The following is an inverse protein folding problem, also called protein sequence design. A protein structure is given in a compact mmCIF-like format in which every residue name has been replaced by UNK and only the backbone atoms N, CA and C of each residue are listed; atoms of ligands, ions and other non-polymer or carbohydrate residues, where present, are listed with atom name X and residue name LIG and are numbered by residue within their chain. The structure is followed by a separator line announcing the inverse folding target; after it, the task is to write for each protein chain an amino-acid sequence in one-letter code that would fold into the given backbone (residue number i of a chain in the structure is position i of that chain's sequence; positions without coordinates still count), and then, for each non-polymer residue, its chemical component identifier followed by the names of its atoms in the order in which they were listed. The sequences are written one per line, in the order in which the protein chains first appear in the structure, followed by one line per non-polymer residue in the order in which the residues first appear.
data_IF_146577953742
#
_entry.id   IF_146577953742
#
_cell.length_a   1.000
_cell.length_b   1.000
_cell.length_c   1.000
_cell.angle_alpha   90.00
_cell.angle_beta   90.00
_cell.angle_gamma   90.00
#
_symmetry.space_group_name_H-M   'P 1'
#
loop_
_entity.id
_entity.type
_entity.pdbx_description
1 polymer ?
#
# COMPACT_ATOMS: atom_id res chain seq x y z
N UNK A 1 -17.29 20.04 -25.01
CA UNK A 1 -16.43 19.68 -24.22
C UNK A 1 -16.07 20.39 -22.92
N UNK A 2 -17.27 21.21 -22.64
CA UNK A 2 -17.03 22.08 -21.18
C UNK A 2 -17.59 21.13 -19.93
N UNK A 3 -18.83 20.18 -20.39
CA UNK A 3 -19.11 19.59 -19.27
C UNK A 3 -17.67 18.26 -18.48
N UNK A 4 -16.58 17.80 -19.25
CA UNK A 4 -15.65 17.70 -18.79
C UNK A 4 -14.96 18.75 -17.92
N UNK A 5 -14.79 19.55 -18.17
CA UNK A 5 -13.63 20.96 -17.11
C UNK A 5 -14.46 20.68 -15.92
N UNK A 6 -15.79 20.79 -16.10
CA UNK A 6 -17.17 20.97 -14.52
C UNK A 6 -16.58 20.09 -13.85
N UNK A 7 -16.87 18.69 -14.45
CA UNK A 7 -16.62 17.55 -14.01
C UNK A 7 -15.63 17.33 -12.90
N UNK A 8 -14.00 17.64 -13.56
CA UNK A 8 -13.07 17.49 -13.28
C UNK A 8 -12.57 18.80 -12.08
N UNK A 9 -13.60 19.80 -11.89
CA UNK A 9 -13.17 20.93 -11.26
C UNK A 9 -13.96 19.78 -9.65
N UNK A 10 -15.03 19.87 -9.95
CA UNK A 10 -15.39 19.52 -9.04
C UNK A 10 -15.33 18.10 -8.27
N UNK A 11 -14.51 17.56 -8.88
CA UNK A 11 -13.79 16.13 -8.37
C UNK A 11 -12.34 16.49 -7.83
N UNK A 12 -12.13 17.19 -8.36
CA UNK A 12 -10.64 18.14 -7.42
C UNK A 12 -11.51 18.85 -5.73
N UNK A 13 -12.17 19.31 -6.35
CA UNK A 13 -12.91 20.02 -4.87
C UNK A 13 -13.22 19.02 -4.09
N UNK A 14 -14.19 18.32 -4.18
CA UNK A 14 -14.58 17.15 -3.75
C UNK A 14 -13.31 16.11 -2.64
N UNK A 15 -12.42 16.22 -3.56
CA UNK A 15 -11.15 15.28 -3.17
C UNK A 15 -10.55 16.05 -1.71
N UNK A 16 -10.64 17.39 -2.39
CA UNK A 16 -9.41 18.89 -1.17
C UNK A 16 -10.68 18.46 -0.19
N UNK A 17 -11.79 19.18 -0.27
CA UNK A 17 -12.67 18.88 0.93
C UNK A 17 -13.21 17.83 1.50
N UNK A 18 -12.92 16.90 1.17
CA UNK A 18 -12.58 15.18 2.26
C UNK A 18 -10.91 14.86 3.34
N UNK A 19 -10.11 15.53 1.81
CA UNK A 19 -8.72 15.92 2.66
C UNK A 19 -8.42 16.76 3.71
N UNK A 20 -9.15 17.72 3.37
CA UNK A 20 -8.94 19.16 4.48
C UNK A 20 -10.41 18.73 5.75
N UNK A 21 -11.75 17.74 5.31
CA UNK A 21 -12.38 17.51 6.15
C UNK A 21 -11.34 16.04 7.50
N UNK A 22 -10.38 15.02 6.99
CA UNK A 22 -10.03 14.41 7.14
C UNK A 22 -9.16 14.90 7.79
N UNK A 23 -8.01 15.70 7.31
CA UNK A 23 -7.26 16.18 8.46
C UNK A 23 -7.72 17.17 9.82
N UNK A 24 -8.70 18.09 9.55
CA UNK A 24 -9.90 19.00 10.40
C UNK A 24 -9.96 17.71 11.26
N UNK A 25 -10.57 16.48 11.49
CA UNK A 25 -11.12 15.93 11.99
C UNK A 25 -9.86 15.20 12.94
N UNK A 26 -8.66 14.71 12.42
CA UNK A 26 -7.38 14.21 12.66
C UNK A 26 -6.84 14.65 13.70
N UNK A 27 -7.15 16.08 13.44
CA UNK A 27 -5.84 17.40 14.56
C UNK A 27 -6.84 18.02 15.22
N UNK A 28 -8.35 17.86 15.13
CA UNK A 28 -9.59 18.87 16.17
C UNK A 28 -9.22 18.90 17.46
N UNK A 29 -8.87 17.67 18.06
CA UNK A 29 -8.21 18.00 19.77
C UNK A 29 -6.72 18.05 19.80
N UNK A 30 -5.85 17.89 19.16
CA UNK A 30 -4.38 18.07 19.55
C UNK A 30 -3.62 19.17 18.32
N UNK A 31 -4.20 20.03 17.61
CA UNK A 31 -3.99 20.55 16.68
C UNK A 31 -2.72 21.66 17.40
N UNK A 32 -2.95 22.06 18.44
CA UNK A 32 -1.96 22.96 18.76
C UNK A 32 -0.49 21.89 19.34
N UNK A 33 -0.93 21.12 19.81
CA UNK A 33 -0.01 20.02 20.22
C UNK A 33 1.22 19.53 19.03
N UNK A 34 0.33 18.73 18.15
CA UNK A 34 0.84 18.77 16.85
C UNK A 34 1.49 19.62 16.06
N UNK A 35 1.38 21.12 16.52
CA UNK A 35 1.90 22.16 15.64
C UNK A 35 2.84 22.76 16.25
N UNK A 36 3.02 22.81 17.66
CA UNK A 36 4.05 22.81 18.06
C UNK A 36 5.33 22.19 18.33
N UNK A 37 4.96 20.92 18.02
CA UNK A 37 6.06 19.54 18.15
C UNK A 37 6.55 19.75 16.83
N UNK A 38 5.65 20.07 15.86
CA UNK A 38 6.39 19.78 14.29
C UNK A 38 7.22 20.65 13.95
N UNK A 39 6.84 22.28 15.00
CA UNK A 39 7.74 23.53 15.16
C UNK A 39 8.94 23.43 15.52
N UNK A 40 8.80 22.37 16.73
CA UNK A 40 10.41 21.96 16.90
C UNK A 40 11.05 20.92 16.74
N UNK A 41 10.36 19.98 15.79
CA UNK A 41 11.44 18.80 14.86
C UNK A 41 12.63 19.89 14.02
N UNK A 42 13.70 19.35 14.12
CA UNK A 42 14.49 20.09 13.32
C UNK A 42 14.69 19.52 12.15
N UNK A 43 14.51 20.76 10.94
CA UNK A 43 14.50 20.17 9.66
C UNK A 43 15.60 19.16 8.83
N UNK A 44 16.16 18.72 9.24
CA UNK A 44 16.96 17.29 8.62
C UNK A 44 16.05 16.43 8.75
N UNK A 45 15.12 16.07 9.71
CA UNK A 45 14.75 15.06 9.97
C UNK A 45 13.44 15.10 9.06
N UNK A 46 13.08 16.46 8.63
CA UNK A 46 11.86 16.31 7.49
C UNK A 46 12.62 15.98 6.07
N UNK A 47 13.68 16.25 6.17
CA UNK A 47 14.43 16.17 5.05
C UNK A 47 14.60 14.47 4.82
N UNK A 48 15.17 14.37 5.85
CA UNK A 48 14.90 12.79 5.68
C UNK A 48 14.09 12.06 5.74
N UNK A 49 13.06 12.28 6.17
CA UNK A 49 11.64 11.37 6.14
C UNK A 49 11.13 11.33 4.61
N UNK A 50 11.43 12.86 3.84
CA UNK A 50 11.02 13.05 2.92
C UNK A 50 12.34 12.27 1.82
N UNK A 51 13.45 12.28 2.12
CA UNK A 51 14.36 11.53 1.43
C UNK A 51 14.19 9.81 1.24
N UNK A 52 13.69 9.08 2.53
CA UNK A 52 13.36 7.66 2.83
C UNK A 52 12.30 7.36 2.05
N UNK A 53 10.95 8.54 2.47
CA UNK A 53 9.80 8.10 1.51
C UNK A 53 9.85 7.88 -0.13
N UNK A 54 10.30 8.94 -0.65
CA UNK A 54 11.09 9.03 -1.90
C UNK A 54 11.74 7.77 -2.23
N UNK A 55 12.51 7.08 -1.72
CA UNK A 55 13.63 6.24 -1.92
C UNK A 55 12.79 5.19 -2.05
N UNK A 56 12.16 5.12 -0.96
CA UNK A 56 10.98 4.02 -0.89
C UNK A 56 9.87 3.59 -2.05
N UNK A 57 9.48 4.83 -2.57
CA UNK A 57 8.51 4.65 -3.86
C UNK A 57 9.66 4.46 -4.93
N UNK A 58 10.77 4.79 -4.91
CA UNK A 58 10.90 4.56 -6.25
C UNK A 58 11.67 2.85 -6.57
N UNK A 59 12.12 2.44 -5.19
CA UNK A 59 12.22 0.52 -4.66
C UNK A 59 11.09 0.09 -5.37
N UNK A 60 9.73 0.34 -4.73
CA UNK A 60 8.46 0.21 -4.69
C UNK A 60 8.29 0.02 -6.49
N UNK A 61 8.49 0.57 -6.98
CA UNK A 61 8.31 0.87 -8.48
C UNK A 61 8.97 0.09 -9.45
N UNK A 62 10.44 0.30 -8.73
CA UNK A 62 11.15 -0.84 -9.57
C UNK A 62 11.00 -2.32 -9.37
N UNK A 63 10.32 -2.72 -8.01
CA UNK A 63 9.99 -4.08 -8.02
C UNK A 63 8.68 -4.04 -8.86
N UNK A 64 8.02 -3.26 -9.15
CA UNK A 64 6.53 -3.49 -9.76
C UNK A 64 7.15 -3.58 -11.32
N UNK A 65 8.21 -2.82 -11.59
CA UNK A 65 8.84 -2.86 -12.97
C UNK A 65 8.78 -4.27 -13.35
N UNK A 66 10.08 -4.87 -12.65
CA UNK A 66 10.05 -5.94 -12.55
C UNK A 66 9.15 -7.56 -12.51
N UNK A 67 8.47 -7.00 -11.95
CA UNK A 67 7.30 -8.23 -11.91
C UNK A 67 6.48 -8.05 -13.23
N UNK A 68 6.35 -6.76 -13.60
CA UNK A 68 5.59 -6.53 -14.98
C UNK A 68 6.22 -6.61 -16.12
N UNK A 69 7.58 -6.97 -15.96
CA UNK A 69 8.44 -7.08 -17.19
C UNK A 69 8.21 -8.52 -17.79
N UNK A 70 8.18 -9.66 -17.14
CA UNK A 70 7.46 -10.97 -18.02
C UNK A 70 6.03 -10.59 -18.59
N UNK A 71 5.12 -10.16 -18.41
CA UNK A 71 3.95 -10.11 -19.17
C UNK A 71 3.69 -9.03 -19.83
N UNK A 72 4.89 -7.74 -19.99
CA UNK A 72 4.87 -6.86 -21.12
C UNK A 72 6.66 -6.43 -21.27
N UNK A 73 6.92 -6.74 -22.05
CA UNK A 73 8.48 -6.57 -22.70
C UNK A 73 9.02 -5.41 -22.77
N UNK A 74 8.50 -4.30 -23.19
CA UNK A 74 8.67 -3.07 -23.93
C UNK A 74 8.22 -1.99 -22.48
N UNK A 75 7.89 -2.65 -21.32
CA UNK A 75 7.68 -1.63 -20.21
C UNK A 75 9.25 -1.24 -19.80
N UNK A 76 8.84 -0.14 -19.33
CA UNK A 76 10.15 0.86 -18.70
C UNK A 76 10.37 1.04 -17.10
N UNK A 77 11.33 0.97 -16.81
CA UNK A 77 11.64 1.40 -15.32
C UNK A 77 10.38 2.36 -14.55
N UNK A 78 10.18 3.22 -15.79
CA UNK A 78 9.41 4.68 -15.10
C UNK A 78 8.12 4.57 -15.30
N UNK A 79 7.48 3.40 -15.98
CA UNK A 79 6.02 2.93 -16.13
C UNK A 79 5.95 2.28 -14.69
N UNK A 80 6.79 1.37 -14.01
CA UNK A 80 6.95 1.14 -12.91
C UNK A 80 6.92 2.05 -11.92
N UNK A 81 7.78 2.93 -11.51
CA UNK A 81 8.00 4.24 -10.82
C UNK A 81 6.61 5.27 -10.69
N UNK A 82 5.88 5.44 -11.83
CA UNK A 82 4.42 6.34 -12.04
C UNK A 82 3.49 5.56 -11.46
N UNK A 83 3.57 4.10 -11.91
CA UNK A 83 2.46 3.12 -11.11
C UNK A 83 2.53 3.21 -9.84
N UNK A 84 3.72 2.87 -9.06
CA UNK A 84 3.65 3.28 -7.70
C UNK A 84 3.77 4.39 -7.01
N UNK A 85 3.84 5.55 -7.45
CA UNK A 85 3.31 6.88 -7.17
C UNK A 85 1.96 7.59 -7.43
N UNK A 86 1.38 6.96 -8.40
CA UNK A 86 -0.22 6.64 -8.39
C UNK A 86 -1.24 6.37 -7.24
N UNK A 87 -0.44 4.53 -7.09
CA UNK A 87 -1.03 3.99 -5.97
C UNK A 87 -0.70 4.73 -4.45
N UNK A 88 0.70 5.17 -4.26
CA UNK A 88 0.17 5.86 -3.21
C UNK A 88 -0.52 6.83 -2.85
N UNK A 89 -0.55 7.97 -4.29
CA UNK A 89 -1.51 8.77 -3.91
C UNK A 89 -2.53 8.64 -3.45
N UNK A 90 -3.58 7.36 -4.12
CA UNK A 90 -5.05 7.36 -4.28
C UNK A 90 -5.06 6.36 -3.27
N UNK A 91 -4.38 5.78 -2.71
CA UNK A 91 -4.06 5.13 -1.10
C UNK A 91 -4.36 6.42 -0.24
N UNK A 92 -3.83 7.32 -0.15
CA UNK A 92 -3.36 8.31 0.71
C UNK A 92 -4.64 8.93 0.60
N UNK A 93 -5.51 9.36 -0.39
CA UNK A 93 -6.89 9.95 -0.99
C UNK A 93 -7.97 9.42 -0.93
N UNK A 94 -7.87 8.03 -0.47
CA UNK A 94 -9.27 7.14 -0.61
C UNK A 94 -9.21 6.35 0.61
N UNK A 95 -10.31 6.16 1.23
CA UNK A 95 -10.82 5.55 2.76
C UNK A 95 -10.16 4.19 2.47
N UNK A 96 -10.97 3.46 0.93
CA UNK A 96 -10.67 2.15 0.64
C UNK A 96 -9.51 1.65 0.28
N UNK A 97 -8.15 2.10 -0.13
CA UNK A 97 -7.37 1.99 -0.72
C UNK A 97 -7.53 1.86 -2.22
N UNK A 98 -7.90 2.80 -2.50
CA UNK A 98 -7.98 2.80 -4.45
C UNK A 98 -6.49 2.89 -4.94
N UNK A 99 -5.57 2.13 -4.72
CA UNK A 99 -4.41 2.44 -4.97
C UNK A 99 -4.55 1.49 -6.04
N UNK A 100 -5.18 0.52 -6.13
CA UNK A 100 -4.78 -1.11 -6.47
C UNK A 100 -5.89 -0.63 -8.11
N UNK A 101 -6.67 0.02 -7.86
CA UNK A 101 -7.57 0.50 -9.04
C UNK A 101 -6.91 1.21 -10.21
N UNK A 102 -6.12 2.29 -9.32
CA UNK A 102 -5.61 3.33 -10.07
C UNK A 102 -3.84 2.80 -11.10
N UNK A 103 -3.77 1.99 -9.92
CA UNK A 103 -2.78 0.89 -11.00
C UNK A 103 -3.09 0.16 -11.80
N UNK A 104 -3.88 -0.70 -11.46
CA UNK A 104 -4.86 -1.10 -12.84
C UNK A 104 -5.10 -0.33 -14.37
N UNK A 105 -5.74 0.87 -14.00
CA UNK A 105 -5.72 1.88 -14.66
C UNK A 105 -4.97 2.04 -15.25
N UNK A 106 -3.37 2.90 -14.75
CA UNK A 106 -2.28 2.77 -15.17
C UNK A 106 -1.62 1.69 -16.14
N UNK A 107 -1.30 0.15 -15.73
CA UNK A 107 -1.37 -0.86 -16.68
C UNK A 107 -2.03 -0.63 -17.78
N UNK A 108 -3.04 -0.77 -17.53
CA UNK A 108 -4.20 -0.79 -18.92
C UNK A 108 -3.59 0.20 -19.83
N UNK A 109 -3.59 1.00 -19.10
CA UNK A 109 -2.97 2.72 -20.38
C UNK A 109 -1.97 2.36 -21.19
N UNK A 110 -1.07 1.24 -20.76
CA UNK A 110 0.25 0.43 -21.18
C UNK A 110 -0.33 -0.49 -22.25
N UNK A 111 -1.40 -0.96 -22.27
CA UNK A 111 -1.97 -2.42 -23.34
C UNK A 111 -2.02 -3.20 -23.10
N UNK A 112 -1.46 -3.48 -21.62
CA UNK A 112 -1.73 -4.59 -20.84
C UNK A 112 -3.03 -5.82 -20.56
N UNK A 113 -3.06 -6.64 -20.68
CA UNK A 113 -4.17 -7.45 -20.45
C UNK A 113 -4.89 -7.73 -18.97
N UNK A 114 -6.21 -7.51 -18.51
CA UNK A 114 -6.26 -7.51 -17.39
C UNK A 114 -6.17 -8.77 -16.47
N UNK A 115 -5.84 -10.03 -17.03
CA UNK A 115 -5.25 -11.08 -16.54
C UNK A 115 -4.04 -11.15 -16.10
N UNK A 116 -2.54 -10.23 -16.42
CA UNK A 116 -1.19 -9.81 -16.53
C UNK A 116 -1.63 -9.33 -15.90
N UNK A 117 -2.32 -8.07 -15.62
CA UNK A 117 -2.22 -7.16 -14.61
C UNK A 117 -2.68 -7.29 -13.11
N UNK A 118 -3.81 -8.04 -13.20
CA UNK A 118 -4.02 -9.22 -11.77
C UNK A 118 -2.92 -9.81 -11.38
N UNK A 119 -2.41 -10.27 -12.42
CA UNK A 119 -0.91 -11.26 -11.90
C UNK A 119 0.06 -10.49 -11.58
N UNK A 120 0.15 -9.52 -11.71
CA UNK A 120 1.46 -8.18 -11.71
C UNK A 120 0.68 -7.67 -10.16
N UNK A 121 -0.27 -7.62 -9.95
CA UNK A 121 -0.87 -6.64 -8.89
C UNK A 121 -1.10 -7.97 -7.42
N UNK A 122 -1.06 -9.49 -7.52
CA UNK A 122 -1.17 -10.18 -7.19
C UNK A 122 0.46 -10.62 -6.55
N UNK A 123 1.45 -10.56 -7.08
CA UNK A 123 2.85 -11.03 -7.06
C UNK A 123 3.04 -10.06 -6.22
N UNK A 124 2.79 -8.38 -6.60
CA UNK A 124 3.41 -7.66 -5.63
C UNK A 124 2.98 -7.79 -4.20
N UNK A 125 1.05 -7.66 -3.81
CA UNK A 125 0.57 -7.91 -2.97
C UNK A 125 1.51 -8.66 -1.78
N UNK A 126 1.73 -9.99 -2.55
CA UNK A 126 2.34 -11.37 -2.27
C UNK A 126 3.95 -10.95 -1.54
N UNK A 127 4.70 -10.18 -2.32
CA UNK A 127 6.00 -9.63 -1.78
C UNK A 127 6.00 -8.88 -0.63
N UNK A 128 4.60 -7.93 -0.52
CA UNK A 128 4.52 -6.86 0.20
C UNK A 128 4.41 -7.66 1.50
N UNK A 129 3.13 -8.52 1.70
CA UNK A 129 2.61 -9.61 2.86
C UNK A 129 3.75 -10.23 3.56
N UNK A 130 4.10 -11.03 2.43
CA UNK A 130 5.32 -11.63 2.72
C UNK A 130 6.93 -11.23 3.88
N UNK A 131 7.48 -9.82 2.91
CA UNK A 131 8.38 -8.95 3.60
C UNK A 131 7.46 -8.40 5.26
N UNK A 132 6.41 -8.10 5.12
CA UNK A 132 5.82 -7.52 6.35
C UNK A 132 5.68 -9.02 7.44
N UNK A 133 5.54 -10.29 7.23
CA UNK A 133 5.17 -11.60 7.83
C UNK A 133 6.95 -11.54 8.48
N UNK A 134 7.85 -11.24 7.77
CA UNK A 134 8.99 -11.52 7.91
C UNK A 134 9.52 -11.01 9.30
N UNK A 135 9.69 -9.30 8.83
CA UNK A 135 10.06 -8.26 9.41
C UNK A 135 8.99 -8.66 11.23
N UNK A 136 8.09 -8.53 11.34
CA UNK A 136 7.32 -8.95 11.64
C UNK A 136 7.65 -10.05 12.64
N UNK A 137 8.11 -11.17 12.33
CA UNK A 137 8.64 -12.97 13.16
C UNK A 137 9.63 -11.79 13.32
N UNK A 138 10.70 -11.56 12.77
CA UNK A 138 12.10 -10.88 13.15
C UNK A 138 11.69 -10.22 14.91
N UNK A 139 11.12 -9.18 14.93
CA UNK A 139 10.29 -8.16 16.11
C UNK A 139 10.18 -9.07 17.04
N UNK A 140 8.78 -10.06 16.78
CA UNK A 140 8.60 -11.14 17.82
C UNK A 140 9.35 -11.71 18.08
N UNK A 141 10.73 -12.43 17.47
CA UNK A 141 11.51 -13.19 18.23
C UNK A 141 12.13 -12.66 18.68
N UNK A 142 13.04 -11.51 18.48
CA UNK A 142 13.96 -10.71 19.31
C UNK A 142 13.80 -9.94 20.33
N UNK A 143 12.08 -9.58 20.58
CA UNK A 143 11.67 -8.52 21.08
C UNK A 143 10.23 -8.95 22.09
N UNK A 144 10.12 -10.09 22.12
CA UNK A 144 8.77 -10.97 22.67
C UNK A 144 8.76 -10.44 24.09
N UNK A 145 9.50 -10.39 24.85
CA UNK A 145 9.69 -9.73 26.30
C UNK A 145 9.30 -8.29 26.35
N UNK A 146 9.70 -7.91 25.96
CA UNK A 146 9.75 -6.47 25.38
C UNK A 146 7.81 -5.72 25.45
N UNK A 147 7.92 -6.27 24.08
CA UNK A 147 6.45 -5.91 23.41
C UNK A 147 5.38 -6.80 24.27
N UNK A 148 5.64 -7.71 25.14
CA UNK A 148 4.39 -8.09 26.11
C UNK A 148 4.13 -7.37 27.55
N UNK A 149 5.77 -6.53 27.86
CA UNK A 149 5.67 -5.83 28.79
C UNK A 149 5.31 -4.09 28.48
N UNK A 150 5.50 -3.78 27.27
CA UNK A 150 5.26 -2.64 27.37
C UNK A 150 4.08 -2.26 26.47
N UNK A 151 2.99 -3.74 25.73
CA UNK A 151 1.88 -3.06 24.83
C UNK A 151 0.70 -3.90 25.44
N UNK A 152 1.01 -4.66 26.74
CA UNK A 152 -0.02 -5.44 27.16
C UNK A 152 -1.36 -5.87 26.26
N UNK A 153 -2.78 -5.37 26.77
CA UNK A 153 -3.59 -5.65 25.64
C UNK A 153 -3.37 -5.64 24.18
N UNK A 154 -2.30 -4.53 23.55
CA UNK A 154 -2.37 -4.38 22.47
C UNK A 154 -1.25 -5.56 21.89
N UNK A 155 -0.47 -6.37 22.48
CA UNK A 155 0.12 -7.11 22.25
C UNK A 155 -0.76 -8.12 21.80
N UNK A 156 -1.82 -8.55 22.07
CA UNK A 156 -2.94 -9.69 21.80
C UNK A 156 -3.47 -9.32 20.18
N UNK A 157 -3.67 -7.76 20.12
CA UNK A 157 -4.22 -7.67 18.73
C UNK A 157 -2.81 -7.80 17.84
N UNK A 158 -1.89 -7.40 18.12
CA UNK A 158 -0.35 -7.60 17.00
C UNK A 158 -0.54 -9.39 17.08
N UNK A 159 -0.25 -9.85 17.67
CA UNK A 159 -0.47 -11.45 17.16
C UNK A 159 -1.56 -11.78 16.74
N UNK A 160 -2.95 -11.39 16.96
CA UNK A 160 -4.15 -11.81 15.69
C UNK A 160 -3.75 -11.24 14.55
N UNK A 161 -3.08 -10.07 14.24
CA UNK A 161 -2.91 -9.57 13.11
C UNK A 161 -1.65 -9.96 12.32
N UNK A 162 -1.00 -10.78 12.98
CA UNK A 162 0.14 -11.59 12.93
C UNK A 162 -0.42 -13.00 12.05
N UNK A 163 -1.34 -13.93 13.07
CA UNK A 163 -1.98 -14.76 12.85
C UNK A 163 -2.99 -14.44 11.46
N UNK A 164 -3.57 -13.55 11.49
CA UNK A 164 -4.86 -13.27 10.20
C UNK A 164 -3.65 -13.44 8.92
N UNK A 165 -2.24 -12.17 8.95
CA UNK A 165 -1.55 -12.03 7.49
C UNK A 165 -0.79 -13.17 7.10
N UNK A 166 -0.26 -14.84 8.40
CA UNK A 166 0.22 -15.69 8.25
C UNK A 166 -0.90 -16.59 7.48
N UNK A 167 -2.07 -16.61 7.81
CA UNK A 167 -3.07 -17.31 7.48
C UNK A 167 -3.69 -17.13 5.71
N UNK A 168 -3.36 -15.47 5.19
CA UNK A 168 -3.60 -14.84 4.10
C UNK A 168 -2.58 -15.79 3.34
N UNK A 169 -1.27 -15.62 3.44
CA UNK A 169 -0.15 -16.26 2.80
C UNK A 169 0.09 -17.55 2.59
N UNK A 170 -0.19 -18.22 3.57
CA UNK A 170 -0.34 -19.47 3.73
C UNK A 170 -1.76 -20.45 2.30
N UNK A 171 -3.12 -19.56 2.84
CA UNK A 171 -3.87 -19.56 1.63
C UNK A 171 -3.42 -19.33 0.16
N UNK A 172 -2.92 -18.71 0.05
CA UNK A 172 -2.31 -17.88 -1.01
C UNK A 172 -1.18 -18.47 -1.92
N UNK A 173 -0.39 -18.87 -1.00
CA UNK A 173 0.74 -20.38 -1.25
C UNK A 173 0.34 -21.18 -1.76
N UNK A 174 -0.68 -22.09 -0.87
CA UNK A 174 -1.59 -23.27 -1.03
C UNK A 174 -2.37 -23.07 -2.15
N UNK A 175 -2.81 -22.06 -2.73
CA UNK A 175 -3.78 -21.56 -3.81
C UNK A 175 -2.95 -21.77 -5.26
N UNK A 176 -1.72 -21.26 -4.89
CA UNK A 176 -0.49 -21.06 -6.03
C UNK A 176 -0.06 -22.49 -6.31
N UNK A 177 0.46 -23.28 -5.29
CA UNK A 177 1.03 -24.70 -5.10
C UNK A 177 0.49 -25.82 -5.98
N UNK A 178 -1.14 -25.68 -5.14
CA UNK A 178 -2.27 -26.59 -5.64
C UNK A 178 -3.23 -26.30 -5.91
N UNK A 179 -3.68 -25.71 -7.79
CA UNK A 179 -4.54 -25.45 -8.25
C UNK A 179 -5.91 -26.26 -8.77
N UNK A 180 -5.14 -27.44 -8.40
CA UNK A 180 -6.47 -28.95 -8.72
C UNK A 180 -7.39 -28.44 -7.32
N UNK A 181 -7.04 -28.20 -6.09
CA UNK A 181 -7.74 -28.24 -4.38
C UNK A 181 -8.65 -26.71 -4.81
N UNK A 182 -8.06 -26.18 -5.35
CA UNK A 182 -8.80 -24.59 -5.58
C UNK A 182 -10.23 -25.42 -6.37
N UNK A 183 -9.78 -25.76 -7.79
CA UNK A 183 -10.95 -26.05 -8.19
C UNK A 183 -12.24 -27.05 -7.81
N UNK A 184 -11.77 -28.01 -6.56
CA UNK A 184 -12.56 -28.67 -6.25
C UNK A 184 -12.84 -28.01 -5.36
N UNK A 185 -13.16 -27.09 -4.54
CA UNK A 185 -13.19 -26.52 -3.13
C UNK A 185 -14.10 -25.16 -4.05
N UNK A 186 -14.10 -24.72 -4.97
CA UNK A 186 -14.75 -23.71 -5.45
C UNK A 186 -15.86 -24.12 -6.36
N UNK A 187 -16.15 -25.67 -6.50
CA UNK A 187 -17.18 -26.42 -7.46
C UNK A 187 -18.21 -27.12 -6.27
N UNK A 188 -17.67 -27.15 -5.21
CA UNK A 188 -18.58 -27.71 -4.36
C UNK A 188 -19.54 -26.01 -3.51
#
# INVERSE_FOLDING_TARGET
MQTTWKKRILQILLLLSLTAFACWFALKDDCAEVLYNISHISWYWIVLIAVLGTAYYLLQGIVLYRIAKPYKTDIRIWDGIHNAYIAAFFNGVTPLGGGQVAQTYAFRKLDMQYSDIASVLWKDFFLYQSTVLFYVSILLLTRFSYAMEHFQIYFFLVLLGFAINASVILILWTMARFPKLYVKISRG
#
